data_IF_706328099398
#
_entry.id   IF_706328099398
#
_cell.length_a   1.000
_cell.length_b   1.000
_cell.length_c   1.000
_cell.angle_alpha   90.00
_cell.angle_beta   90.00
_cell.angle_gamma   90.00
#
_symmetry.space_group_name_H-M   'P 1'
#
loop_
_entity.id
_entity.type
_entity.pdbx_description
1 polymer ?
#
# COMPACT_ATOMS: atom_id res chain seq x y z
N UNK A 1 -6.71 -7.16 3.41
CA UNK A 1 -5.81 -6.39 2.85
C UNK A 1 -4.97 -7.80 2.27
N UNK A 2 -4.11 -7.99 3.78
CA UNK A 2 -3.24 -8.92 3.87
C UNK A 2 -3.56 -10.71 3.30
N UNK A 3 -4.89 -11.24 4.08
CA UNK A 3 -5.79 -11.86 3.31
C UNK A 3 -6.27 -12.03 2.43
N UNK A 4 -6.16 -11.16 1.95
CA UNK A 4 -7.43 -11.32 0.30
C UNK A 4 -6.04 -11.47 -0.54
N UNK A 5 -4.76 -10.94 -0.16
CA UNK A 5 -3.72 -11.16 -1.02
C UNK A 5 -2.92 -12.69 -0.63
N UNK A 6 -3.59 -13.21 0.48
CA UNK A 6 -3.31 -14.34 0.83
C UNK A 6 -1.61 -14.36 1.37
N UNK A 7 -1.42 -13.50 2.02
CA UNK A 7 0.07 -12.96 2.32
C UNK A 7 -0.08 -13.42 3.89
N UNK A 8 0.65 -14.43 4.86
CA UNK A 8 0.92 -14.28 6.42
C UNK A 8 1.34 -13.24 6.75
N UNK A 9 0.64 -12.87 8.14
CA UNK A 9 0.65 -11.83 8.76
C UNK A 9 2.46 -11.86 9.44
N UNK A 10 2.91 -13.20 9.80
CA UNK A 10 3.70 -12.73 10.44
C UNK A 10 5.02 -12.49 9.29
N UNK A 11 4.39 -13.14 8.30
CA UNK A 11 5.94 -13.02 6.92
C UNK A 11 5.75 -11.28 6.46
N UNK A 12 4.72 -10.91 7.02
CA UNK A 12 4.59 -9.17 6.72
C UNK A 12 5.56 -8.47 7.94
N UNK A 13 5.47 -8.84 8.89
CA UNK A 13 6.27 -8.34 9.68
C UNK A 13 7.80 -8.16 9.56
N UNK A 14 8.18 -9.46 9.23
CA UNK A 14 9.62 -9.67 9.02
C UNK A 14 10.03 -9.63 7.13
N UNK A 15 9.35 -9.07 6.58
CA UNK A 15 9.51 -9.25 4.97
C UNK A 15 9.21 -7.60 5.18
N UNK A 16 10.25 -7.01 4.31
CA UNK A 16 10.20 -5.74 3.22
C UNK A 16 8.77 -5.68 2.71
N UNK A 17 7.67 -4.90 2.80
CA UNK A 17 6.85 -4.61 2.07
C UNK A 17 6.51 -3.07 2.25
N UNK A 18 6.80 -3.14 -0.03
CA UNK A 18 6.63 -1.51 -0.53
C UNK A 18 5.20 -1.38 -1.60
N UNK A 19 5.15 -0.52 -0.68
CA UNK A 19 3.85 -0.06 -2.05
C UNK A 19 4.11 0.78 -3.00
N UNK A 20 3.82 0.70 -3.85
CA UNK A 20 4.15 1.65 -5.12
C UNK A 20 2.86 2.17 -5.56
N UNK A 21 2.61 3.88 -5.71
CA UNK A 21 1.62 4.27 -6.39
C UNK A 21 2.86 5.11 -7.58
N UNK A 22 2.40 4.91 -8.91
CA UNK A 22 2.95 5.51 -9.96
C UNK A 22 3.20 6.36 -10.19
N UNK A 23 4.76 6.39 -9.21
CA UNK A 23 5.82 7.33 -8.63
C UNK A 23 6.53 6.93 -7.79
N UNK A 24 6.98 8.27 -6.80
CA UNK A 24 7.88 7.72 -5.72
C UNK A 24 7.13 7.81 -4.17
N UNK A 25 6.27 8.63 -4.10
CA UNK A 25 5.29 8.66 -2.71
C UNK A 25 4.96 7.38 -2.43
N UNK A 26 5.37 7.10 -1.19
CA UNK A 26 4.49 5.85 -0.12
C UNK A 26 3.33 6.63 0.00
N UNK A 27 2.13 6.65 -0.05
CA UNK A 27 1.02 6.75 0.53
C UNK A 27 0.31 5.74 1.74
N UNK A 28 0.23 4.87 1.26
CA UNK A 28 -0.25 3.36 2.03
C UNK A 28 1.09 2.89 2.50
N UNK A 29 1.15 2.12 3.69
CA UNK A 29 1.51 1.42 4.31
C UNK A 29 0.97 0.40 5.19
N UNK A 30 1.02 -0.92 4.44
CA UNK A 30 0.99 -2.53 5.70
C UNK A 30 1.04 -2.48 7.18
N UNK A 31 0.36 -2.51 7.90
CA UNK A 31 0.31 -2.91 9.54
C UNK A 31 0.84 -4.07 9.99
N UNK A 32 1.92 -4.48 9.85
CA UNK A 32 2.89 -5.80 9.99
C UNK A 32 1.84 -6.75 10.70
N UNK A 33 1.03 -6.49 12.25
CA UNK A 33 1.35 -7.22 12.79
C UNK A 33 -0.96 -7.69 12.60
N UNK A 34 -2.01 -6.50 11.64
CA UNK A 34 -2.83 -6.74 11.31
C UNK A 34 -3.44 -7.09 9.93
N UNK A 35 -2.32 -7.14 9.14
CA UNK A 35 -2.45 -7.16 7.85
C UNK A 35 -3.05 -5.84 6.68
N UNK A 36 -3.69 -4.84 7.54
CA UNK A 36 -4.44 -4.09 7.23
C UNK A 36 -4.17 -2.97 6.31
N UNK A 37 -4.33 -2.13 5.21
CA UNK A 37 -3.45 -0.70 4.99
C UNK A 37 -4.05 0.10 5.25
N UNK A 38 -2.99 0.77 5.85
CA UNK A 38 -3.15 2.20 6.38
C UNK A 38 -2.67 3.26 5.06
N UNK A 39 -2.95 4.34 5.67
CA UNK A 39 -2.45 5.16 4.93
C UNK A 39 -1.18 6.19 6.25
N UNK A 40 -0.02 5.92 5.46
CA UNK A 40 0.76 6.77 5.77
C UNK A 40 1.39 7.88 6.03
N UNK A 41 0.93 8.52 4.51
CA UNK A 41 0.91 10.05 4.45
C UNK A 41 -0.25 10.63 3.75
N UNK A 42 -0.23 11.68 3.54
CA UNK A 42 -1.52 12.35 3.34
C UNK A 42 -1.83 12.77 1.89
N UNK A 43 -3.03 11.80 1.85
CA UNK A 43 -3.59 12.10 0.27
C UNK A 43 -4.46 13.18 -0.28
N UNK A 44 -3.68 13.99 -0.97
CA UNK A 44 -4.60 15.13 -1.48
C UNK A 44 -5.05 15.41 -2.89
N UNK A 45 -6.61 14.74 -2.73
CA UNK A 45 -7.10 13.99 -4.10
C UNK A 45 -7.06 15.54 -4.83
N UNK A 46 -7.46 16.63 -4.99
CA UNK A 46 -7.36 17.53 -5.81
C UNK A 46 -6.08 17.51 -6.41
N UNK A 47 -4.81 17.29 -5.85
CA UNK A 47 -3.05 17.23 -6.01
C UNK A 47 -3.24 16.28 -7.34
N UNK A 48 -4.16 14.87 -6.69
CA UNK A 48 -3.83 13.52 -7.76
C UNK A 48 -4.67 13.12 -8.80
N UNK A 49 -5.80 14.15 -8.68
CA UNK A 49 -6.82 13.49 -9.59
C UNK A 49 -7.81 14.63 -9.88
N UNK A 50 -7.39 16.07 -9.58
CA UNK A 50 -7.34 17.40 -9.20
C UNK A 50 -9.25 17.36 -9.69
N UNK A 51 -10.16 17.60 -10.65
CA UNK A 51 -11.54 17.92 -10.66
C UNK A 51 -12.16 16.60 -10.80
N UNK A 52 -11.52 15.38 -11.06
CA UNK A 52 -12.19 14.02 -11.53
C UNK A 52 -13.35 13.45 -10.41
N UNK A 53 -14.23 13.76 -11.11
CA UNK A 53 -15.31 12.63 -9.59
C UNK A 53 -14.89 11.44 -9.36
N UNK A 54 -14.33 10.49 -9.84
CA UNK A 54 -13.88 9.43 -8.92
C UNK A 54 -12.18 9.10 -9.18
N UNK A 55 -11.77 9.71 -8.39
CA UNK A 55 -10.46 9.20 -8.00
C UNK A 55 -10.03 7.92 -7.99
N UNK A 56 -9.33 6.78 -8.47
CA UNK A 56 -9.18 5.36 -7.96
C UNK A 56 -7.55 5.16 -8.23
N UNK A 57 -6.72 4.79 -7.17
CA UNK A 57 -5.28 5.56 -6.88
C UNK A 57 -5.08 4.04 -6.89
N UNK A 58 -4.37 3.33 -7.95
CA UNK A 58 -3.94 1.94 -8.26
C UNK A 58 -2.10 1.98 -8.12
N UNK A 59 -2.19 0.77 -6.43
CA UNK A 59 -1.40 0.90 -5.55
C UNK A 59 -0.84 -0.69 -6.38
N UNK A 60 0.90 -0.91 -6.55
CA UNK A 60 1.52 -2.07 -6.49
C UNK A 60 2.19 -2.74 -4.87
N UNK A 61 1.90 -3.77 -5.12
CA UNK A 61 2.70 -4.11 -3.82
C UNK A 61 3.65 -4.83 -4.04
N UNK A 62 4.87 -4.93 -3.52
CA UNK A 62 5.84 -5.71 -3.57
C UNK A 62 6.07 -6.19 -2.53
N UNK A 63 5.97 -7.74 -2.41
CA UNK A 63 6.31 -8.39 -0.90
C UNK A 63 7.96 -8.79 -1.06
N UNK A 64 8.93 -8.45 -0.72
CA UNK A 64 10.33 -8.91 -0.60
C UNK A 64 10.15 -10.39 -0.11
N UNK A 65 10.41 -11.42 -1.02
CA UNK A 65 10.44 -12.67 -0.26
C UNK A 65 12.20 -13.52 -0.32
N UNK A 66 12.62 -14.16 0.40
CA UNK A 66 13.58 -15.29 0.66
C UNK A 66 13.54 -15.86 -0.98
N UNK A 67 14.73 -15.80 -1.21
CA UNK A 67 15.64 -17.04 -2.57
C UNK A 67 15.57 -18.01 -1.71
#
# INVERSE_FOLDING_TARGET
VAKDLALQLPALGERGVRLLYGGRTQYFALHGKTGHLVVAERIDREQLCQLVQQCVLRCEMIVEGEM
#
